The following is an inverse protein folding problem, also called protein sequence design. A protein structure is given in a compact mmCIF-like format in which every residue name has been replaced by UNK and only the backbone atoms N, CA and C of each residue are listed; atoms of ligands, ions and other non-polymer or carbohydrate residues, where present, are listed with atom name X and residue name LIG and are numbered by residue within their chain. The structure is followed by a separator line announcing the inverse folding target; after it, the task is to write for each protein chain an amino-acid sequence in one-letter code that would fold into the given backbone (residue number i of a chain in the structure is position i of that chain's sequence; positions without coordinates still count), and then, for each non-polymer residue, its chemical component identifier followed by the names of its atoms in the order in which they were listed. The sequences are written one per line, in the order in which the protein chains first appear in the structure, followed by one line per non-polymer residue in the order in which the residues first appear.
data_IF_804457865056
#
_entry.id   IF_804457865056
#
_cell.length_a   1.000
_cell.length_b   1.000
_cell.length_c   1.000
_cell.angle_alpha   90.00
_cell.angle_beta   90.00
_cell.angle_gamma   90.00
#
_symmetry.space_group_name_H-M   'P 1'
#
loop_
_entity.id
_entity.type
_entity.pdbx_description
1 polymer ?
#
# COMPACT_ATOMS: atom_id res chain seq x y z
N UNK A 1 -0.31 19.89 13.27
CA UNK A 1 -0.94 19.01 12.70
C UNK A 1 -2.37 19.25 12.21
N UNK A 2 -2.74 19.64 10.98
CA UNK A 2 -4.02 19.54 10.67
C UNK A 2 -4.72 18.44 9.78
N UNK A 3 -5.77 18.25 9.74
CA UNK A 3 -6.19 16.78 8.77
C UNK A 3 -7.29 17.51 7.95
N UNK A 4 -7.27 16.89 6.68
CA UNK A 4 -8.21 17.73 5.63
C UNK A 4 -8.98 16.57 5.10
N UNK A 5 -10.26 16.61 5.60
CA UNK A 5 -11.39 15.62 5.18
C UNK A 5 -11.98 15.50 3.31
N UNK A 6 -11.30 15.19 2.62
CA UNK A 6 -11.77 14.71 1.46
C UNK A 6 -11.98 13.62 1.15
N UNK A 7 -13.94 14.52 0.36
CA UNK A 7 -14.88 13.16 0.03
C UNK A 7 -14.35 12.95 -1.58
N UNK A 8 -14.62 11.81 -1.86
CA UNK A 8 -14.47 10.95 -2.73
C UNK A 8 -15.55 10.23 -3.59
N UNK A 9 -16.37 10.39 -4.19
CA UNK A 9 -17.07 9.51 -4.88
C UNK A 9 -16.66 8.81 -6.11
N UNK A 10 -16.52 7.24 -5.85
CA UNK A 10 -16.08 5.89 -7.11
C UNK A 10 -16.13 6.38 -7.62
N UNK A 11 -17.84 6.23 -7.91
CA UNK A 11 -18.27 6.61 -9.24
C UNK A 11 -18.66 7.74 -10.00
N UNK A 12 -18.05 8.59 -9.97
CA UNK A 12 -17.16 10.42 -10.39
C UNK A 12 -16.15 10.75 -10.15
N UNK A 13 -15.02 10.41 -11.10
CA UNK A 13 -13.80 10.51 -11.29
C UNK A 13 -13.62 11.84 -10.81
N UNK A 14 -14.22 13.27 -11.48
CA UNK A 14 -14.29 14.57 -11.01
C UNK A 14 -13.90 14.61 -9.25
N UNK A 15 -14.16 13.40 -8.60
CA UNK A 15 -14.30 13.81 -7.42
C UNK A 15 -12.62 13.01 -6.95
N UNK A 16 -12.04 12.23 -7.79
CA UNK A 16 -11.00 12.15 -6.85
C UNK A 16 -9.60 12.82 -7.55
N UNK A 17 -8.87 13.28 -6.22
CA UNK A 17 -8.29 14.28 -6.41
C UNK A 17 -6.57 13.36 -7.12
N UNK A 18 -6.50 14.41 -8.21
CA UNK A 18 -4.90 14.23 -9.23
C UNK A 18 -4.21 13.61 -8.41
N UNK A 19 -3.80 12.84 -8.70
CA UNK A 19 -2.80 11.83 -8.07
C UNK A 19 -1.58 12.71 -8.98
N UNK A 20 -0.71 12.76 -7.58
CA UNK A 20 0.77 13.40 -8.21
C UNK A 20 2.05 12.19 -8.41
N UNK A 21 2.45 12.02 -9.47
CA UNK A 21 3.47 11.39 -9.96
C UNK A 21 4.75 12.33 -10.51
N UNK A 22 5.98 11.97 -10.54
CA UNK A 22 7.09 12.21 -11.08
C UNK A 22 7.36 11.13 -12.31
N UNK A 23 7.09 11.82 -13.32
CA UNK A 23 7.16 10.70 -15.02
C UNK A 23 8.51 10.68 -14.94
N UNK A 24 9.22 11.87 -14.58
CA UNK A 24 10.86 11.19 -15.40
C UNK A 24 11.44 10.26 -14.56
N UNK A 25 10.61 10.21 -13.27
CA UNK A 25 11.36 9.16 -12.43
C UNK A 25 10.49 7.65 -12.53
N UNK A 26 9.61 7.39 -12.94
CA UNK A 26 8.48 6.07 -13.89
C UNK A 26 9.19 5.73 -14.98
N UNK A 27 9.38 6.75 -15.75
CA UNK A 27 10.08 6.86 -17.14
C UNK A 27 11.44 6.39 -17.24
N UNK A 28 12.49 6.38 -16.04
CA UNK A 28 13.81 5.92 -16.18
C UNK A 28 13.64 4.62 -15.25
N UNK A 29 12.64 3.90 -14.45
CA UNK A 29 12.94 3.04 -14.10
C UNK A 29 13.27 2.11 -14.88
N UNK A 30 14.39 0.95 -14.05
CA UNK A 30 14.65 -0.31 -14.98
C UNK A 30 13.47 -1.55 -14.82
N UNK A 31 13.80 -2.49 -15.40
CA UNK A 31 13.47 -3.89 -15.31
C UNK A 31 13.84 -4.77 -14.09
N UNK A 32 15.36 -3.99 -13.99
CA UNK A 32 15.89 -4.88 -12.64
C UNK A 32 15.29 -3.49 -11.65
N UNK A 33 15.69 -2.75 -11.38
CA UNK A 33 14.83 -1.71 -10.19
C UNK A 33 13.30 -2.18 -9.97
N UNK A 34 12.51 -2.47 -11.09
CA UNK A 34 11.52 -3.09 -10.66
C UNK A 34 11.11 -4.52 -9.96
N UNK A 35 11.83 -5.27 -10.62
CA UNK A 35 12.00 -6.88 -9.79
C UNK A 35 12.78 -6.71 -8.35
N UNK A 36 13.23 -5.88 -8.39
CA UNK A 36 13.81 -5.47 -6.85
C UNK A 36 12.92 -5.27 -5.96
N UNK A 37 11.95 -4.14 -5.83
CA UNK A 37 11.17 -3.76 -5.22
C UNK A 37 10.04 -5.07 -5.47
N UNK A 38 9.54 -5.68 -6.67
CA UNK A 38 8.39 -6.50 -6.03
C UNK A 38 9.08 -7.30 -5.01
N UNK A 39 10.19 -8.04 -5.37
CA UNK A 39 10.45 -8.87 -4.00
C UNK A 39 10.39 -8.27 -2.41
N UNK A 40 10.85 -6.86 -2.36
CA UNK A 40 10.76 -6.04 -1.33
C UNK A 40 9.30 -6.33 -0.50
N UNK A 41 8.40 -5.67 -1.74
CA UNK A 41 7.15 -5.69 -1.38
C UNK A 41 6.40 -6.96 -1.03
N UNK A 42 6.83 -7.92 -1.89
CA UNK A 42 6.27 -9.65 -1.09
C UNK A 42 6.80 -9.80 0.28
N UNK A 43 8.02 -9.68 0.41
CA UNK A 43 9.09 -9.97 1.52
C UNK A 43 8.17 -8.85 2.95
N UNK A 44 7.48 -8.06 2.48
CA UNK A 44 6.96 -6.97 2.99
C UNK A 44 5.32 -7.62 3.24
N UNK A 45 4.73 -8.07 2.23
CA UNK A 45 3.54 -8.54 2.56
C UNK A 45 3.65 -10.00 2.84
N UNK A 46 4.32 -10.82 3.31
CA UNK A 46 4.13 -11.90 3.55
C UNK A 46 4.44 -11.26 5.09
N UNK A 47 4.99 -10.35 5.68
CA UNK A 47 5.46 -10.03 7.87
C UNK A 47 4.08 -9.43 7.63
N UNK A 48 3.14 -8.83 6.86
CA UNK A 48 1.59 -8.36 7.22
C UNK A 48 1.03 -9.26 7.49
N UNK A 49 0.97 -10.74 6.41
CA UNK A 49 -0.02 -11.25 6.83
C UNK A 49 0.50 -12.10 8.40
N UNK A 50 1.65 -12.48 8.28
CA UNK A 50 1.97 -12.59 9.84
C UNK A 50 1.53 -12.07 10.96
N UNK A 51 1.60 -10.57 10.83
CA UNK A 51 1.32 -9.97 12.07
C UNK A 51 -0.28 -9.56 12.04
N UNK A 52 -1.37 -9.60 10.91
CA UNK A 52 -2.54 -9.70 11.06
C UNK A 52 -3.39 -11.09 11.49
N UNK A 53 -2.30 -12.03 11.37
CA UNK A 53 -2.93 -13.43 11.98
C UNK A 53 -2.53 -13.55 13.12
N UNK A 54 -1.60 -13.18 13.66
CA UNK A 54 -0.88 -13.21 15.12
C UNK A 54 -2.10 -11.55 15.82
N UNK A 55 -2.52 -11.11 14.91
CA UNK A 55 -3.56 -10.21 16.10
C UNK A 55 -4.62 -10.50 16.26
N UNK A 56 -4.82 -11.28 14.68
CA UNK A 56 -6.77 -12.28 15.00
C UNK A 56 -6.58 -13.30 15.88
N UNK A 57 -5.42 -13.87 16.25
CA UNK A 57 -5.10 -15.04 17.26
C UNK A 57 -5.44 -14.58 18.86
N UNK A 58 -4.77 -13.52 18.80
CA UNK A 58 -4.46 -12.59 20.63
C UNK A 58 -5.98 -12.20 20.21
N UNK A 59 -6.54 -11.39 19.73
CA UNK A 59 -8.30 -10.86 19.63
C UNK A 59 -9.01 -12.12 19.98
N UNK A 60 -9.33 -13.22 19.29
CA UNK A 60 -9.89 -14.50 20.19
C UNK A 60 -9.34 -15.67 21.12
N UNK A 61 -8.36 -14.95 21.36
CA UNK A 61 -7.70 -15.80 22.52
C UNK A 61 -7.14 -16.90 22.18
N UNK A 62 -6.91 -17.20 20.69
CA UNK A 62 -6.32 -18.89 20.47
C UNK A 62 -4.50 -18.38 20.82
N UNK A 63 -4.06 -19.51 20.96
CA UNK A 63 -2.39 -19.69 21.21
C UNK A 63 -1.75 -19.59 20.38
N UNK A 64 -0.76 -18.52 20.26
CA UNK A 64 0.72 -18.95 19.14
C UNK A 64 0.49 -19.82 18.23
#
# INVERSE_FOLDING_TARGET
MGTTRVKIEPDDPSTIPEGRVAPAVVSAATEADIARQEREDEAEALQGTVRYTRRIRRRLGRSL
#
